data_IF_408599633528
#
_entry.id   IF_408599633528
#
_cell.length_a   1.000
_cell.length_b   1.000
_cell.length_c   1.000
_cell.angle_alpha   90.00
_cell.angle_beta   90.00
_cell.angle_gamma   90.00
#
_symmetry.space_group_name_H-M   'P 1'
#
loop_
_entity.id
_entity.type
_entity.pdbx_description
1 polymer ?
#
# COMPACT_ATOMS: atom_id res chain seq x y z
N UNK A 1 -27.79 5.17 23.92
CA UNK A 1 -27.02 5.99 23.42
C UNK A 1 -26.90 5.66 22.37
N UNK A 2 -27.34 6.70 21.32
CA UNK A 2 -27.86 6.82 19.64
C UNK A 2 -26.24 5.75 19.06
N UNK A 3 -26.14 4.75 18.63
CA UNK A 3 -25.30 4.42 17.66
C UNK A 3 -24.87 4.94 16.60
N UNK A 4 -23.99 5.69 16.32
CA UNK A 4 -22.91 6.18 14.95
C UNK A 4 -23.75 5.17 14.28
N UNK A 5 -24.46 5.68 13.65
CA UNK A 5 -24.37 5.05 11.65
C UNK A 5 -23.07 4.74 11.39
N UNK A 6 -22.99 3.54 11.26
CA UNK A 6 -21.70 3.18 10.40
C UNK A 6 -21.55 3.79 9.32
N UNK A 7 -21.22 4.22 8.50
CA UNK A 7 -21.00 4.71 7.31
C UNK A 7 -20.58 3.24 5.83
N UNK A 8 -21.07 3.18 5.35
CA UNK A 8 -21.12 2.41 3.89
C UNK A 8 -19.56 3.48 3.01
N UNK A 9 -18.64 2.45 2.83
CA UNK A 9 -17.21 2.73 1.90
C UNK A 9 -17.15 2.45 0.67
N UNK A 10 -17.02 2.99 -0.43
CA UNK A 10 -16.61 2.43 -1.82
C UNK A 10 -15.56 1.67 -1.23
N UNK A 11 -15.02 0.59 -1.77
CA UNK A 11 -13.56 -0.41 -1.63
C UNK A 11 -12.80 0.31 -3.13
N UNK A 12 -13.41 1.07 -4.04
CA UNK A 12 -13.25 1.67 -5.87
C UNK A 12 -12.75 0.22 -6.61
N UNK A 13 -12.93 0.48 -7.92
CA UNK A 13 -12.18 -0.62 -8.62
C UNK A 13 -12.97 -1.80 -8.87
N UNK A 14 -14.12 -1.71 -8.40
CA UNK A 14 -15.13 -2.63 -9.02
C UNK A 14 -15.23 -3.75 -7.74
N UNK A 15 -14.25 -3.27 -6.09
CA UNK A 15 -14.85 -4.38 -5.33
C UNK A 15 -15.97 -4.34 -4.45
N UNK A 16 -16.84 -3.55 -4.65
CA UNK A 16 -18.22 -3.16 -3.91
C UNK A 16 -17.80 -1.93 -2.77
N UNK A 17 -18.81 -2.49 -1.97
CA UNK A 17 -18.70 -1.59 -0.41
C UNK A 17 -18.68 -2.28 0.68
N UNK A 18 -17.91 -2.06 1.66
CA UNK A 18 -17.80 -2.19 3.13
C UNK A 18 -18.12 -1.28 4.40
N UNK A 19 -18.54 -1.89 5.49
CA UNK A 19 -18.99 -0.91 6.51
C UNK A 19 -17.14 0.24 6.65
N UNK A 20 -17.24 1.20 7.47
CA UNK A 20 -16.25 1.84 7.32
C UNK A 20 -14.55 1.18 8.46
N UNK A 21 -15.09 0.48 9.10
CA UNK A 21 -14.07 -0.34 10.02
C UNK A 21 -13.24 -1.19 9.30
N UNK A 22 -14.42 -1.77 8.48
CA UNK A 22 -13.54 -3.44 7.56
C UNK A 22 -13.09 -2.59 6.70
N UNK A 23 -13.88 -1.54 5.95
CA UNK A 23 -13.50 -1.07 4.29
C UNK A 23 -11.66 0.18 4.93
N UNK A 24 -11.34 0.69 5.75
CA UNK A 24 -10.28 0.66 6.19
C UNK A 24 -9.68 -0.65 6.94
N UNK A 25 -9.52 -1.53 7.76
CA UNK A 25 -8.77 -2.55 7.45
C UNK A 25 -8.34 -3.54 6.05
N UNK A 26 -9.41 -3.68 5.37
CA UNK A 26 -8.99 -4.03 3.61
C UNK A 26 -7.89 -3.67 3.28
N UNK A 27 -8.18 -1.71 3.37
CA UNK A 27 -7.33 -1.21 2.76
C UNK A 27 -5.96 -0.89 3.23
N UNK A 28 -5.89 -1.46 4.71
CA UNK A 28 -4.37 -1.60 5.42
C UNK A 28 -4.00 -2.64 4.97
N UNK A 29 -4.74 -3.88 4.56
CA UNK A 29 -4.42 -5.13 4.13
C UNK A 29 -3.58 -4.66 2.50
N UNK A 30 -4.25 -3.98 1.86
CA UNK A 30 -3.98 -3.22 0.81
C UNK A 30 -2.79 -3.06 0.60
N UNK A 31 -2.39 -2.31 1.53
CA UNK A 31 -0.86 -0.99 1.50
C UNK A 31 0.03 -2.51 1.98
N UNK A 32 -0.31 -3.13 2.63
CA UNK A 32 0.72 -4.15 3.30
C UNK A 32 0.95 -5.30 2.20
N UNK A 33 0.14 -5.61 1.00
CA UNK A 33 0.54 -6.71 0.16
C UNK A 33 1.36 -5.73 -1.17
N UNK A 34 0.83 -4.38 -0.88
CA UNK A 34 1.00 -3.18 -2.02
C UNK A 34 0.70 -3.35 -3.41
N UNK A 35 -0.58 -3.66 -3.46
CA UNK A 35 -1.62 -3.49 -4.42
C UNK A 35 -3.19 -3.87 -3.57
N UNK A 36 -4.11 -3.27 -4.46
CA UNK A 36 -5.51 -4.01 -4.26
C UNK A 36 -6.09 -4.92 -4.35
N UNK A 37 -6.45 -5.71 -3.20
CA UNK A 37 -6.59 -7.20 -3.14
C UNK A 37 -8.07 -7.21 -4.00
N UNK A 38 -8.13 -8.89 -4.46
CA UNK A 38 -8.82 -8.92 -5.42
C UNK A 38 -10.33 -9.47 -4.65
N UNK A 39 -11.27 -8.97 -4.56
CA UNK A 39 -12.67 -9.15 -3.88
C UNK A 39 -13.58 -9.71 -5.18
N UNK A 40 -14.22 -11.02 -5.07
CA UNK A 40 -15.14 -11.31 -5.50
C UNK A 40 -16.63 -10.78 -5.17
N UNK A 41 -16.49 -10.51 -3.94
CA UNK A 41 -18.03 -10.34 -3.09
C UNK A 41 -17.68 -9.12 -2.07
N UNK A 42 -18.20 -8.77 -1.65
CA UNK A 42 -18.01 -7.71 -0.39
C UNK A 42 -20.08 -7.30 0.24
N UNK A 43 -20.14 -6.02 0.10
CA UNK A 43 -21.22 -6.04 0.54
C UNK A 43 -22.53 -5.99 -0.02
N UNK A 44 -23.68 -7.11 0.43
CA UNK A 44 -24.93 -7.72 -0.32
C UNK A 44 -26.05 -6.66 0.11
N UNK A 45 -26.59 -6.36 -1.12
CA UNK A 45 -28.33 -5.85 -0.59
C UNK A 45 -28.97 -7.48 -0.01
N UNK A 46 -29.95 -6.93 -0.05
CA UNK A 46 -31.38 -7.92 0.92
C UNK A 46 -31.66 -8.46 -0.67
N UNK A 47 -31.98 -7.92 -2.13
CA UNK A 47 -32.24 -8.47 -3.07
C UNK A 47 -31.16 -9.41 -3.69
N UNK A 48 -30.19 -8.88 -3.41
CA UNK A 48 -28.59 -10.17 -3.71
C UNK A 48 -29.03 -10.87 -2.75
N UNK A 49 -28.78 -11.49 -1.85
CA UNK A 49 -29.15 -12.17 -0.45
C UNK A 49 -30.16 -13.05 -1.04
N UNK A 50 -31.77 -12.58 -1.44
CA UNK A 50 -32.38 -13.84 -1.48
C UNK A 50 -32.24 -13.98 -3.29
N UNK A 51 -31.76 -13.87 -3.97
CA UNK A 51 -31.27 -14.45 -5.25
C UNK A 51 -30.43 -15.57 -4.89
N UNK A 52 -29.41 -15.23 -4.29
CA UNK A 52 -28.50 -16.53 -3.69
C UNK A 52 -29.12 -17.42 -2.93
N UNK A 53 -30.05 -16.93 -1.93
CA UNK A 53 -30.89 -18.09 -1.24
C UNK A 53 -31.88 -18.97 -1.82
N UNK A 54 -32.22 -18.44 -3.36
CA UNK A 54 -33.22 -18.83 -4.03
C UNK A 54 -32.57 -20.06 -4.70
N UNK A 55 -31.34 -19.52 -5.14
CA UNK A 55 -30.46 -20.38 -6.07
C UNK A 55 -29.58 -21.39 -4.72
N UNK A 56 -29.63 -21.44 -3.66
CA UNK A 56 -28.97 -22.58 -2.95
C UNK A 56 -30.11 -23.43 -2.79
N UNK A 57 -31.61 -23.11 -2.78
CA UNK A 57 -32.76 -24.03 -2.59
C UNK A 57 -32.88 -24.80 -3.82
N UNK A 58 -32.77 -24.03 -4.86
CA UNK A 58 -32.87 -25.05 -6.17
C UNK A 58 -31.29 -25.63 -5.90
N UNK A 59 -30.44 -25.48 -5.95
CA UNK A 59 -29.09 -26.25 -6.15
C UNK A 59 -28.52 -26.98 -5.38
N UNK A 60 -28.70 -26.88 -4.14
CA UNK A 60 -27.78 -26.86 -2.86
C UNK A 60 -26.31 -26.46 -2.98
N UNK A 61 -26.09 -25.15 -3.79
CA UNK A 61 -24.71 -25.01 -4.06
C UNK A 61 -24.93 -23.01 -4.68
N UNK A 62 -23.92 -22.70 -4.36
CA UNK A 62 -23.36 -22.41 -3.44
C UNK A 62 -23.64 -22.05 -1.69
N UNK A 63 -23.52 -22.26 -0.84
CA UNK A 63 -24.54 -22.03 -0.14
C UNK A 63 -24.82 -20.47 0.71
N UNK A 64 -26.18 -20.39 0.57
CA UNK A 64 -26.69 -19.17 1.21
C UNK A 64 -27.72 -19.23 2.49
N UNK A 65 -27.51 -18.06 3.46
CA UNK A 65 -28.10 -17.79 4.29
C UNK A 65 -29.67 -17.10 3.90
N UNK A 66 -30.66 -17.52 4.54
CA UNK A 66 -32.03 -17.32 4.53
C UNK A 66 -32.41 -15.51 4.32
N UNK A 67 -33.01 -14.93 3.77
CA UNK A 67 -32.23 -13.25 3.64
C UNK A 67 -33.03 -12.98 5.07
N UNK A 68 -33.80 -13.45 5.97
CA UNK A 68 -34.36 -13.09 7.46
C UNK A 68 -33.26 -13.63 8.57
N UNK A 69 -31.94 -14.05 8.25
CA UNK A 69 -30.78 -14.30 8.80
C UNK A 69 -29.30 -13.53 8.33
N UNK A 70 -29.68 -12.47 8.47
CA UNK A 70 -28.96 -11.71 7.96
C UNK A 70 -27.27 -12.27 8.06
N UNK A 71 -26.83 -12.26 6.61
CA UNK A 71 -25.47 -12.41 6.42
C UNK A 71 -24.35 -11.54 6.56
N UNK A 72 -23.13 -11.66 6.83
CA UNK A 72 -22.67 -10.66 7.06
C UNK A 72 -22.06 -10.23 5.87
N UNK A 73 -22.19 -10.34 4.79
CA UNK A 73 -21.99 -9.66 3.72
C UNK A 73 -23.30 -8.64 3.95
N UNK A 74 -24.49 -8.49 3.96
CA UNK A 74 -25.67 -7.61 4.09
C UNK A 74 -25.14 -6.72 5.38
N UNK A 75 -24.20 -6.68 6.41
CA UNK A 75 -23.85 -6.06 7.63
C UNK A 75 -22.84 -5.26 6.66
N UNK A 76 -22.27 -5.56 5.39
CA UNK A 76 -21.06 -4.99 5.12
C UNK A 76 -19.85 -5.48 5.52
N UNK A 77 -19.71 -6.63 6.70
CA UNK A 77 -18.75 -6.72 7.77
C UNK A 77 -17.69 -8.36 6.94
N UNK A 78 -18.31 -8.69 5.66
CA UNK A 78 -17.48 -9.88 4.71
C UNK A 78 -17.29 -9.21 3.75
N UNK A 79 -15.92 -10.08 3.26
CA UNK A 79 -15.57 -10.22 1.89
C UNK A 79 -15.53 -11.88 1.30
N UNK A 80 -15.83 -12.15 -0.09
CA UNK A 80 -15.24 -13.73 -0.60
C UNK A 80 -13.70 -13.13 -1.51
N UNK A 81 -12.70 -13.65 -1.20
CA UNK A 81 -11.39 -13.20 -1.87
C UNK A 81 -10.82 -14.50 -1.92
N UNK A 82 -10.48 -15.02 -3.33
CA UNK A 82 -9.26 -15.83 -3.80
C UNK A 82 -8.24 -15.62 -3.27
N UNK A 83 -7.46 -13.88 -3.54
CA UNK A 83 -6.30 -13.59 -3.19
C UNK A 83 -5.81 -14.10 -1.57
N UNK A 84 -6.84 -13.26 -1.01
CA UNK A 84 -6.67 -13.20 0.71
C UNK A 84 -6.60 -14.65 1.07
N UNK A 85 -6.82 -15.67 0.67
CA UNK A 85 -6.27 -16.94 0.82
C UNK A 85 -4.60 -17.07 0.65
N UNK A 86 -4.07 -16.48 0.45
CA UNK A 86 -2.58 -16.49 0.13
C UNK A 86 -1.98 -15.32 1.40
N UNK A 87 -2.99 -14.60 2.24
CA UNK A 87 -2.13 -13.66 2.66
C UNK A 87 -2.76 -13.55 4.03
N UNK A 88 -3.37 -15.16 4.55
CA UNK A 88 -4.08 -15.52 5.83
C UNK A 88 -3.64 -15.05 7.17
N UNK A 89 -2.31 -15.18 7.40
CA UNK A 89 -1.94 -14.09 8.59
C UNK A 89 -2.17 -12.98 8.42
N UNK A 90 -1.93 -12.14 7.44
CA UNK A 90 -1.98 -10.92 7.32
C UNK A 90 -3.69 -10.37 7.29
N UNK A 91 -4.48 -11.01 6.90
CA UNK A 91 -5.98 -10.93 6.92
C UNK A 91 -6.27 -11.19 8.64
N UNK A 92 -5.88 -12.02 9.21
CA UNK A 92 -6.09 -11.97 10.44
C UNK A 92 -5.77 -11.74 11.26
N UNK A 93 -4.57 -10.76 11.52
CA UNK A 93 -4.02 -9.71 12.03
C UNK A 93 -4.60 -8.44 11.62
N UNK A 94 -5.00 -8.41 10.69
CA UNK A 94 -6.38 -7.00 10.76
C UNK A 94 -7.56 -7.45 10.65
N UNK A 95 -7.55 -8.25 11.21
CA UNK A 95 -9.18 -8.91 11.90
C UNK A 95 -10.30 -9.42 10.65
N UNK A 96 -9.70 -9.93 9.58
CA UNK A 96 -10.54 -10.38 8.57
C UNK A 96 -9.64 -12.19 8.70
N UNK A 97 -11.12 -12.83 9.37
CA UNK A 97 -11.10 -14.83 9.58
C UNK A 97 -12.13 -15.42 8.94
N UNK A 98 -11.74 -16.23 8.78
CA UNK A 98 -12.42 -17.24 8.50
C UNK A 98 -13.56 -18.03 9.42
N UNK A 99 -14.50 -18.26 9.19
CA UNK A 99 -15.85 -18.52 10.26
C UNK A 99 -16.40 -19.50 9.72
N UNK A 100 -16.43 -20.13 8.48
CA UNK A 100 -17.74 -20.93 7.78
C UNK A 100 -16.95 -22.67 8.01
N UNK A 101 -16.95 -22.74 9.34
CA UNK A 101 -16.64 -24.37 9.36
C UNK A 101 -18.01 -24.92 9.39
N UNK A 102 -17.60 -26.29 9.24
CA UNK A 102 -19.03 -27.32 8.83
C UNK A 102 -18.55 -28.76 9.78
N UNK A 103 -19.29 -29.36 10.72
CA UNK A 103 -19.60 -30.44 10.69
C UNK A 103 -19.76 -31.78 9.63
N UNK A 104 -18.47 -32.04 8.93
CA UNK A 104 -18.20 -32.64 7.61
C UNK A 104 -17.47 -34.28 7.92
N UNK A 105 -18.04 -35.28 8.15
CA UNK A 105 -17.59 -36.96 8.34
C UNK A 105 -16.87 -36.93 9.69
N UNK A 106 -17.29 -36.28 10.70
CA UNK A 106 -16.58 -36.23 12.13
C UNK A 106 -15.74 -35.29 11.98
N UNK A 107 -15.67 -34.13 11.55
CA UNK A 107 -14.34 -33.11 11.63
C UNK A 107 -15.00 -31.89 11.54
N UNK A 108 -14.72 -30.56 12.13
CA UNK A 108 -14.91 -29.85 11.60
C UNK A 108 -13.75 -28.82 10.68
N UNK A 109 -14.55 -28.94 9.59
CA UNK A 109 -14.04 -28.51 8.26
C UNK A 109 -14.49 -26.95 7.55
N UNK A 110 -13.26 -26.26 7.42
CA UNK A 110 -13.59 -24.85 7.03
C UNK A 110 -14.22 -25.60 5.04
N UNK A 111 -15.07 -25.22 5.03
CA UNK A 111 -15.98 -24.77 3.97
C UNK A 111 -16.32 -23.75 2.48
N UNK A 112 -15.78 -22.99 3.13
CA UNK A 112 -16.15 -21.73 2.54
C UNK A 112 -14.80 -20.73 2.60
N UNK A 113 -13.28 -21.48 1.93
CA UNK A 113 -11.98 -21.06 2.13
C UNK A 113 -11.77 -19.59 1.87
N UNK A 114 -13.07 -19.34 0.89
CA UNK A 114 -12.87 -17.70 0.09
C UNK A 114 -13.50 -16.79 1.06
N UNK A 115 -14.26 -17.26 2.07
CA UNK A 115 -14.98 -16.07 3.06
C UNK A 115 -14.26 -15.84 3.80
N UNK A 116 -14.26 -14.49 3.99
CA UNK A 116 -14.03 -13.62 5.79
C UNK A 116 -14.60 -12.97 6.50
N UNK A 117 -14.57 -12.67 7.12
CA UNK A 117 -15.70 -11.95 8.24
C UNK A 117 -14.57 -11.32 9.13
N UNK A 118 -14.87 -9.46 9.05
CA UNK A 118 -14.29 -8.43 9.74
C UNK A 118 -14.78 -8.62 11.38
N UNK A 119 -13.98 -8.56 12.15
CA UNK A 119 -14.41 -8.13 13.52
C UNK A 119 -13.41 -7.15 13.89
N UNK A 120 -13.94 -6.28 14.45
CA UNK A 120 -13.13 -4.95 14.57
C UNK A 120 -12.04 -5.32 16.42
N UNK A 121 -12.83 -6.24 17.15
CA UNK A 121 -11.79 -6.52 18.75
C UNK A 121 -10.69 -7.15 18.27
N UNK A 122 -10.49 -7.84 17.05
CA UNK A 122 -9.27 -8.73 16.52
C UNK A 122 -8.22 -8.23 15.23
N UNK A 123 -8.72 -6.72 15.17
CA UNK A 123 -8.29 -6.01 14.18
C UNK A 123 -7.24 -5.23 15.32
N UNK A 124 -5.79 -5.61 15.00
CA UNK A 124 -5.02 -4.82 15.83
C UNK A 124 -4.27 -3.78 15.30
N UNK A 125 -5.01 -3.19 13.92
CA UNK A 125 -4.45 -1.98 13.62
C UNK A 125 -5.44 -1.02 13.38
N UNK A 126 -6.92 -1.21 13.96
CA UNK A 126 -7.93 -0.29 14.24
C UNK A 126 -7.91 1.04 14.65
N UNK A 127 -6.79 1.37 15.34
CA UNK A 127 -6.55 2.27 15.76
C UNK A 127 -5.39 3.42 15.04
N UNK A 128 -4.82 2.66 13.58
CA UNK A 128 -4.16 3.40 12.64
C UNK A 128 -5.76 4.40 12.05
N UNK A 129 -5.27 5.88 11.58
CA UNK A 129 -5.82 6.73 11.28
C UNK A 129 -5.88 6.51 9.33
N UNK A 130 -7.20 6.40 9.38
CA UNK A 130 -7.45 6.50 7.44
C UNK A 130 -8.72 7.35 7.79
N UNK A 131 -8.20 8.46 7.25
CA UNK A 131 -8.83 9.56 6.49
C UNK A 131 -10.13 9.47 5.39
N UNK A 132 -11.44 8.95 5.58
CA UNK A 132 -11.88 8.73 4.41
C UNK A 132 -12.26 10.54 3.40
N UNK A 133 -12.37 10.24 2.13
CA UNK A 133 -12.85 11.16 1.58
C UNK A 133 -14.07 11.24 0.59
N UNK A 134 -14.85 12.08 1.28
CA UNK A 134 -15.98 12.36 0.54
C UNK A 134 -16.01 12.47 -1.00
N UNK A 135 -16.95 12.28 -2.22
CA UNK A 135 -17.18 12.17 -3.74
C UNK A 135 -17.69 13.55 -3.57
N UNK A 136 -17.73 14.41 -4.30
CA UNK A 136 -19.76 15.38 -5.26
C UNK A 136 -20.64 15.01 -4.80
N UNK A 137 -20.97 13.77 -5.05
CA UNK A 137 -22.21 12.76 -4.63
C UNK A 137 -22.55 12.37 -3.43
N UNK A 138 -21.49 12.85 -2.13
CA UNK A 138 -21.69 11.98 -1.16
C UNK A 138 -21.43 10.63 -0.81
N UNK A 139 -21.15 10.11 -1.52
CA UNK A 139 -20.43 8.68 -1.30
C UNK A 139 -18.94 8.65 -0.74
N UNK A 140 -18.60 7.67 0.10
CA UNK A 140 -17.46 7.67 1.03
C UNK A 140 -16.28 6.95 0.37
N UNK A 141 -15.33 7.28 0.23
CA UNK A 141 -14.19 6.70 -0.52
C UNK A 141 -12.82 6.45 0.37
N UNK A 142 -12.05 5.35 0.38
CA UNK A 142 -10.99 4.87 1.14
C UNK A 142 -9.86 6.15 -0.37
N UNK A 143 -8.78 6.83 0.37
CA UNK A 143 -7.44 7.15 -0.28
C UNK A 143 -6.89 6.20 -1.05
N UNK A 144 -6.13 6.72 -2.61
CA UNK A 144 -5.40 5.70 -3.40
C UNK A 144 -4.42 4.72 -2.35
N UNK A 145 -4.48 3.55 -1.82
CA UNK A 145 -3.47 2.65 -0.74
C UNK A 145 -2.34 2.93 -1.53
N UNK A 146 -2.21 2.91 -2.74
CA UNK A 146 -1.13 3.12 -3.31
C UNK A 146 -0.90 4.34 -4.16
N UNK A 147 0.03 5.22 -3.84
CA UNK A 147 -0.11 6.40 -3.85
C UNK A 147 -0.02 6.40 -5.61
N UNK A 148 0.01 7.42 -6.65
CA UNK A 148 0.67 7.79 -7.66
C UNK A 148 1.92 6.78 -7.88
N UNK A 149 2.34 5.59 -8.21
CA UNK A 149 3.44 5.21 -8.44
C UNK A 149 4.19 6.24 -9.28
N UNK A 150 4.97 7.09 -8.39
CA UNK A 150 6.55 7.52 -8.93
C UNK A 150 6.89 6.56 -9.13
N UNK A 151 6.84 6.53 -11.05
CA UNK A 151 7.90 5.38 -11.52
C UNK A 151 8.96 5.17 -10.92
N UNK A 152 9.09 3.86 -10.04
CA UNK A 152 10.67 4.46 -9.45
C UNK A 152 11.79 4.51 -10.69
N UNK A 153 11.99 6.05 -10.34
CA UNK A 153 13.58 6.45 -10.61
C UNK A 153 14.03 5.17 -11.01
N UNK A 154 14.35 4.53 -12.39
CA UNK A 154 14.91 3.93 -12.89
C UNK A 154 15.85 3.68 -11.93
N UNK A 155 15.96 2.36 -11.33
CA UNK A 155 17.40 2.03 -10.38
C UNK A 155 18.64 2.19 -11.19
N UNK A 156 19.50 3.20 -10.62
CA UNK A 156 21.17 3.74 -11.61
C UNK A 156 21.29 1.65 -11.35
N UNK A 157 21.46 0.89 -12.23
CA UNK A 157 21.98 -0.38 -12.76
C UNK A 157 23.32 0.11 -11.86
N UNK A 158 23.50 -0.42 -10.88
CA UNK A 158 25.14 -0.63 -10.04
C UNK A 158 26.31 -0.85 -11.57
N UNK A 159 26.00 -0.14 -12.43
CA UNK A 159 27.25 0.12 -13.26
C UNK A 159 28.55 0.14 -12.36
N UNK A 160 29.93 -0.10 -13.14
CA UNK A 160 31.06 -0.12 -13.09
C UNK A 160 31.51 1.21 -12.56
N UNK A 161 30.34 2.12 -12.68
CA UNK A 161 30.98 3.69 -12.09
C UNK A 161 30.43 4.05 -10.86
N UNK A 162 30.01 3.68 -10.04
CA UNK A 162 30.10 3.65 -8.24
C UNK A 162 31.17 3.37 -7.90
N UNK A 163 32.33 2.97 -8.40
CA UNK A 163 33.54 2.89 -7.91
C UNK A 163 34.82 3.66 -8.57
N UNK A 164 34.78 4.74 -9.09
CA UNK A 164 35.06 5.52 -9.72
C UNK A 164 35.31 6.77 -8.14
N UNK A 165 36.33 7.27 -8.19
CA UNK A 165 36.34 8.12 -6.75
C UNK A 165 36.02 9.69 -7.70
N UNK A 166 35.37 10.63 -6.85
CA UNK A 166 34.68 11.61 -7.91
C UNK A 166 36.10 12.69 -7.21
N UNK A 167 36.38 13.84 -8.37
CA UNK A 167 37.35 15.29 -8.37
C UNK A 167 36.90 16.02 -7.12
N UNK A 168 37.19 16.32 -6.45
CA UNK A 168 37.32 17.71 -5.87
C UNK A 168 38.29 18.75 -6.07
N UNK A 169 37.65 19.80 -6.39
CA UNK A 169 38.52 21.13 -6.43
C UNK A 169 38.16 22.31 -5.48
N UNK A 170 39.35 22.47 -4.93
CA UNK A 170 38.98 24.01 -4.32
C UNK A 170 39.28 25.43 -5.16
N UNK A 171 38.77 26.03 -5.23
CA UNK A 171 38.69 27.51 -5.84
C UNK A 171 39.27 28.96 -4.54
N UNK A 172 40.35 29.05 -4.74
CA UNK A 172 40.88 29.87 -3.76
C UNK A 172 40.43 31.46 -4.04
N UNK A 173 40.59 31.68 -5.22
CA UNK A 173 39.81 32.88 -5.79
C UNK A 173 38.37 33.32 -5.47
N UNK A 174 37.14 32.36 -5.20
CA UNK A 174 36.02 32.36 -5.03
C UNK A 174 36.08 31.80 -3.57
N UNK A 175 36.95 31.30 -2.84
CA UNK A 175 36.62 30.55 -1.41
C UNK A 175 35.76 29.68 -1.54
N UNK A 176 35.47 28.81 -2.72
CA UNK A 176 34.92 27.59 -2.59
C UNK A 176 34.95 26.23 -2.81
N UNK A 177 34.06 25.20 -2.67
CA UNK A 177 34.92 23.77 -3.37
C UNK A 177 33.76 23.20 -3.95
N UNK A 178 33.98 22.30 -5.20
CA UNK A 178 33.32 22.09 -5.90
C UNK A 178 33.65 20.41 -5.72
N UNK A 179 32.56 19.74 -6.26
CA UNK A 179 33.30 18.01 -6.55
C UNK A 179 32.11 18.12 -7.81
N UNK A 180 33.58 17.16 -9.32
CA UNK A 180 33.16 17.08 -9.99
C UNK A 180 32.40 15.05 -10.63
N UNK A 181 31.42 15.38 -10.67
CA UNK A 181 30.84 14.18 -11.27
C UNK A 181 31.87 12.96 -11.93
N UNK A 182 32.43 11.69 -11.65
CA UNK A 182 33.27 11.21 -12.67
C UNK A 182 32.70 10.91 -13.80
N UNK A 183 31.60 10.58 -13.97
CA UNK A 183 31.44 9.75 -15.62
C UNK A 183 30.69 11.11 -16.39
N UNK A 184 29.42 12.25 -15.01
CA UNK A 184 29.04 13.12 -15.95
C UNK A 184 29.17 14.34 -16.26
N UNK A 185 30.93 14.59 -15.48
CA UNK A 185 31.65 15.59 -15.51
C UNK A 185 30.72 17.13 -14.68
N UNK A 186 29.72 16.71 -14.15
CA UNK A 186 28.62 17.63 -13.74
C UNK A 186 29.78 18.16 -12.68
N UNK A 187 29.90 19.82 -12.55
CA UNK A 187 30.14 20.70 -11.21
C UNK A 187 28.93 20.70 -10.26
N UNK A 188 28.74 20.38 -9.12
CA UNK A 188 28.70 20.69 -7.96
C UNK A 188 29.03 21.74 -6.89
N UNK A 189 28.71 22.80 -6.39
CA UNK A 189 29.34 23.27 -5.58
C UNK A 189 28.97 22.60 -4.24
N UNK A 190 30.06 22.52 -3.10
CA UNK A 190 29.95 21.73 -2.51
C UNK A 190 29.60 22.39 -1.30
N UNK A 191 28.82 22.50 -0.19
CA UNK A 191 28.76 23.24 0.96
C UNK A 191 29.34 22.93 1.87
N UNK A 192 29.66 23.55 2.76
CA UNK A 192 30.82 24.05 3.51
C UNK A 192 31.26 22.68 4.24
N UNK A 193 29.96 22.21 5.32
CA UNK A 193 30.11 21.00 6.24
C UNK A 193 30.59 19.78 5.46
N UNK A 194 29.78 19.91 4.17
CA UNK A 194 30.23 18.35 3.00
C UNK A 194 31.28 18.83 2.25
N UNK A 195 32.56 19.52 2.51
CA UNK A 195 33.96 20.19 2.18
C UNK A 195 34.64 19.75 3.01
N UNK A 196 34.52 20.02 4.99
CA UNK A 196 35.25 19.62 5.54
C UNK A 196 34.91 18.06 5.93
N UNK A 197 34.01 17.29 5.48
CA UNK A 197 33.94 15.72 5.54
C UNK A 197 34.42 15.19 4.25
N UNK A 198 34.81 15.50 3.35
CA UNK A 198 35.69 15.26 2.58
C UNK A 198 36.71 15.11 2.59
N UNK A 199 37.56 16.43 3.56
CA UNK A 199 38.39 16.86 4.04
C UNK A 199 38.89 15.85 4.87
N UNK A 200 38.25 15.34 5.85
CA UNK A 200 38.51 14.80 7.29
C UNK A 200 38.69 13.12 6.53
N UNK A 201 37.68 13.02 5.60
CA UNK A 201 37.61 11.70 4.92
C UNK A 201 39.18 11.58 3.66
N UNK A 202 40.24 12.83 4.61
CA UNK A 202 41.65 12.29 3.22
C UNK A 202 40.79 12.68 1.69
N UNK A 203 40.00 13.08 1.29
CA UNK A 203 39.77 13.70 -0.40
C UNK A 203 41.06 14.61 -0.57
N UNK A 204 41.31 14.11 -1.76
CA UNK A 204 42.50 15.31 -2.27
C UNK A 204 41.66 16.40 -3.62
N UNK A 205 42.15 17.57 -2.99
CA UNK A 205 41.52 18.48 -3.93
C UNK A 205 42.74 19.54 -4.42
N UNK A 206 42.38 19.57 -6.09
CA UNK A 206 43.19 20.10 -6.69
C UNK A 206 43.03 21.70 -5.97
N UNK A 207 43.93 22.72 -6.14
CA UNK A 207 43.72 23.52 -5.39
C UNK A 207 44.55 24.95 -6.57
N UNK A 208 44.07 26.08 -6.39
CA UNK A 208 44.76 27.08 -7.27
C UNK A 208 44.30 27.43 -8.55
N UNK A 209 43.33 26.64 -8.73
CA UNK A 209 42.41 27.01 -10.39
C UNK A 209 41.50 28.15 -10.34
N UNK A 210 41.79 28.82 -11.20
CA UNK A 210 40.70 30.17 -11.23
C UNK A 210 38.98 29.43 -12.04
N UNK A 211 38.35 30.69 -11.80
CA UNK A 211 36.88 29.83 -12.65
C UNK A 211 37.17 29.70 -13.36
N UNK A 212 37.68 29.86 -14.29
CA UNK A 212 37.82 30.02 -15.71
C UNK A 212 38.62 28.55 -15.69
N UNK A 213 39.39 28.06 -15.57
CA UNK A 213 39.93 27.13 -15.64
C UNK A 213 38.90 25.84 -14.78
N UNK A 214 38.48 26.00 -13.96
CA UNK A 214 37.77 25.18 -13.23
C UNK A 214 36.31 25.07 -14.44
N UNK A 215 35.68 25.75 -15.18
CA UNK A 215 34.87 26.03 -16.13
C UNK A 215 35.30 25.26 -17.69
N UNK A 216 36.83 25.39 -17.72
CA UNK A 216 37.24 24.80 -19.16
C UNK A 216 37.11 23.03 -18.76
N UNK A 217 36.98 22.71 -17.70
CA UNK A 217 37.23 21.24 -17.56
C UNK A 217 35.53 20.00 -17.89
N UNK A 218 36.19 19.47 -19.09
CA UNK A 218 34.71 19.59 -19.83
C UNK A 218 33.59 18.50 -19.05
N UNK A 219 32.51 18.39 -18.89
CA UNK A 219 31.71 17.62 -18.85
C UNK A 219 31.22 16.35 -19.44
N UNK A 220 31.67 15.46 -19.02
CA UNK A 220 32.03 13.92 -19.47
C UNK A 220 30.75 13.48 -19.59
#
# INVERSE_FOLDING_TARGET
MGGAVQRIVNLGGGRGFLRENAAKSLHRIDKRIGHRCQITEALRSWAQQNEHWLTYKRNGHPIALHPDTPSVHQKGEAVDSDELQRFIAIAADHGFIRTVYRWVNGVWTLVERWHFEYFTERDNHRHEVITLVQTSSGAWHLPNPIGPKTKPKPKPIESEEDDMEPLYLYSEAHDRAFMIHPVTGKKRALPTAEYEAAKAAGRKFARGLTKAQVDQIPNG
#
